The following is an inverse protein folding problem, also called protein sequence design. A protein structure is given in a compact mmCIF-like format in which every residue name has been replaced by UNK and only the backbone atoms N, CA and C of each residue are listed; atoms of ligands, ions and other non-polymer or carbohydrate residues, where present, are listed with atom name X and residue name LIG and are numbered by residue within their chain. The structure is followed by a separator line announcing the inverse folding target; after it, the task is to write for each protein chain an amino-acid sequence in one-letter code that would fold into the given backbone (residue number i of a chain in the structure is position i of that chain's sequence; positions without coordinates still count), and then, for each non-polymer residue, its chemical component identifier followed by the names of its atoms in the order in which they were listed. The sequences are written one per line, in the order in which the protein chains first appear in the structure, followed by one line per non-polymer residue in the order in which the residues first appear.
data_IF_307583644439
#
_entry.id   IF_307583644439
#
_cell.length_a   1.000
_cell.length_b   1.000
_cell.length_c   1.000
_cell.angle_alpha   90.00
_cell.angle_beta   90.00
_cell.angle_gamma   90.00
#
_symmetry.space_group_name_H-M   'P 1'
#
loop_
_entity.id
_entity.type
_entity.pdbx_description
1 polymer ?
#
# COMPACT_ATOMS: atom_id res chain seq x y z
N UNK A 1 0.45 -12.69 -18.22
CA UNK A 1 1.43 -11.72 -18.52
C UNK A 1 1.16 -10.58 -17.44
N UNK A 2 2.24 -10.76 -16.48
CA UNK A 2 2.20 -9.43 -15.51
C UNK A 2 3.33 -8.42 -15.91
N UNK A 3 2.55 -7.57 -15.98
CA UNK A 3 3.10 -6.68 -16.27
C UNK A 3 3.75 -5.71 -15.05
N UNK A 4 5.63 -5.93 -14.75
CA UNK A 4 6.21 -5.27 -14.02
C UNK A 4 5.65 -3.69 -14.34
N UNK A 5 5.09 -3.02 -13.28
CA UNK A 5 5.12 -1.79 -13.05
C UNK A 5 5.89 -1.21 -12.14
N UNK A 6 7.12 -1.12 -12.86
CA UNK A 6 8.65 -0.41 -11.74
C UNK A 6 7.56 0.70 -11.37
N UNK A 7 6.65 1.48 -10.15
CA UNK A 7 6.37 2.06 -10.02
C UNK A 7 7.86 3.06 -9.26
N UNK A 8 8.62 3.98 -10.49
CA UNK A 8 9.87 4.56 -9.92
C UNK A 8 9.52 5.86 -9.36
N UNK A 9 7.79 6.65 -9.41
CA UNK A 9 7.38 7.50 -9.25
C UNK A 9 6.24 7.48 -8.60
N UNK A 10 4.86 7.95 -7.51
CA UNK A 10 3.92 8.15 -7.78
C UNK A 10 3.59 9.92 -7.08
N UNK A 11 2.64 10.15 -7.49
CA UNK A 11 2.11 11.83 -7.08
C UNK A 11 0.66 11.93 -7.44
N UNK A 12 0.16 12.48 -6.16
CA UNK A 12 -1.22 12.44 -6.53
C UNK A 12 -1.24 14.17 -6.10
N UNK A 13 -1.54 15.53 -6.95
CA UNK A 13 -1.71 16.56 -6.40
C UNK A 13 -0.51 16.86 -6.37
N UNK A 14 0.31 17.70 -5.43
CA UNK A 14 1.05 17.96 -4.36
C UNK A 14 2.38 16.91 -3.56
N UNK A 15 1.42 15.70 -3.30
CA UNK A 15 1.70 14.79 -2.61
C UNK A 15 2.31 13.72 -3.02
N UNK A 16 3.36 13.27 -2.54
CA UNK A 16 4.03 12.03 -3.30
C UNK A 16 4.61 11.01 -2.43
N UNK A 17 4.34 10.06 -3.03
CA UNK A 17 5.20 8.32 -2.54
C UNK A 17 6.56 8.33 -2.83
N UNK A 18 7.30 7.97 -1.40
CA UNK A 18 8.66 8.04 -1.80
C UNK A 18 8.97 6.48 -2.61
N UNK A 19 10.17 6.29 -3.92
CA UNK A 19 10.49 5.56 -4.19
C UNK A 19 10.75 4.14 -3.06
N UNK A 20 11.01 4.08 -2.10
CA UNK A 20 11.40 3.07 -1.18
C UNK A 20 10.11 2.76 -0.43
N UNK A 21 8.75 3.75 -0.46
CA UNK A 21 7.70 3.04 -0.06
C UNK A 21 6.57 2.86 -1.29
N UNK A 22 7.09 2.57 -2.33
CA UNK A 22 6.52 2.22 -3.70
C UNK A 22 7.11 0.86 -3.73
N UNK A 23 8.50 0.27 -3.30
CA UNK A 23 8.99 -0.89 -3.20
C UNK A 23 7.92 -1.63 -2.54
N UNK A 24 8.12 -1.01 -1.66
CA UNK A 24 7.48 -1.98 0.19
C UNK A 24 5.88 -1.88 -0.83
N UNK A 25 4.88 -1.13 -1.25
CA UNK A 25 4.26 -1.31 -1.62
C UNK A 25 3.84 -2.18 -2.60
N UNK A 26 4.70 -2.48 -3.59
CA UNK A 26 5.13 -3.10 -4.74
C UNK A 26 5.31 -4.54 -4.76
N UNK A 27 5.75 -5.52 -3.49
CA UNK A 27 6.50 -6.45 -2.48
C UNK A 27 5.09 -6.69 -1.75
N UNK A 28 4.47 -5.64 -1.49
CA UNK A 28 3.03 -6.21 -0.95
C UNK A 28 2.16 -6.88 -1.98
N UNK A 29 1.69 -6.01 -2.92
CA UNK A 29 1.09 -6.44 -3.70
C UNK A 29 0.89 -7.72 -5.14
N UNK A 30 2.43 -7.41 -5.12
CA UNK A 30 3.37 -8.78 -6.44
C UNK A 30 3.89 -9.78 -5.37
N UNK A 31 4.21 -9.65 -4.40
CA UNK A 31 5.21 -10.59 -3.94
C UNK A 31 4.25 -11.37 -2.75
N UNK A 32 2.95 -10.46 -2.08
CA UNK A 32 2.36 -10.69 -0.88
C UNK A 32 2.87 -10.54 0.09
N UNK A 33 3.97 -9.75 0.19
CA UNK A 33 4.75 -9.73 1.35
C UNK A 33 4.35 -8.81 2.89
N UNK A 34 4.10 -9.10 3.74
CA UNK A 34 3.39 -8.68 4.73
C UNK A 34 4.44 -6.70 4.90
N UNK A 35 3.73 -5.43 4.57
CA UNK A 35 4.62 -4.15 5.07
C UNK A 35 4.37 -3.67 6.38
N UNK A 36 4.93 -3.23 6.69
CA UNK A 36 5.61 -2.14 7.85
C UNK A 36 4.20 -1.79 8.71
N UNK A 37 4.25 -1.21 9.51
CA UNK A 37 3.05 -1.06 10.34
C UNK A 37 2.41 0.23 9.93
N UNK A 38 2.84 1.16 8.99
CA UNK A 38 2.67 2.36 8.72
C UNK A 38 1.66 2.04 7.19
N UNK A 39 2.46 1.18 6.43
CA UNK A 39 1.42 0.65 5.72
C UNK A 39 0.34 -0.35 5.69
N UNK A 40 0.41 -1.15 6.57
CA UNK A 40 -0.42 -2.15 7.27
C UNK A 40 -1.82 -0.99 7.60
N UNK A 41 -1.33 0.23 8.26
CA UNK A 41 -2.66 1.35 8.73
C UNK A 41 -3.19 1.53 7.52
N UNK A 42 -2.59 2.05 6.80
CA UNK A 42 -2.71 2.65 4.99
C UNK A 42 -3.65 0.95 4.40
N UNK A 43 -3.50 0.53 4.44
CA UNK A 43 -3.81 -0.55 3.76
C UNK A 43 -5.23 -0.92 4.48
N UNK A 44 -5.23 -1.08 5.87
CA UNK A 44 -6.42 -1.44 6.25
C UNK A 44 -7.55 0.00 6.51
N UNK A 45 -7.24 0.59 5.86
CA UNK A 45 -7.62 1.95 5.68
C UNK A 45 -8.08 2.99 7.57
N UNK A 46 -7.03 2.79 8.11
CA UNK A 46 -6.94 3.09 9.79
C UNK A 46 -6.18 4.49 9.67
N UNK A 47 -7.40 5.36 10.02
CA UNK A 47 -6.46 6.60 9.77
C UNK A 47 -5.77 7.46 10.80
N UNK A 48 -6.60 6.54 11.78
CA UNK A 48 -5.63 6.84 13.08
C UNK A 48 -4.20 6.33 13.71
N UNK A 49 -4.41 5.02 13.26
CA UNK A 49 -3.22 4.48 13.13
C UNK A 49 -2.01 4.83 12.44
N UNK A 50 -2.67 4.86 10.95
CA UNK A 50 -1.35 5.76 9.56
C UNK A 50 -1.02 6.99 10.21
N UNK A 51 -1.89 7.62 10.66
CA UNK A 51 -1.29 9.32 12.05
C UNK A 51 -0.13 9.00 12.39
N UNK A 52 -0.90 7.85 13.45
CA UNK A 52 -0.03 7.69 14.71
C UNK A 52 1.65 7.38 14.41
N UNK A 53 1.54 6.28 13.37
CA UNK A 53 2.37 5.32 12.75
C UNK A 53 3.53 6.16 11.98
N UNK A 54 3.13 6.91 11.13
CA UNK A 54 3.85 7.87 9.91
C UNK A 54 4.99 8.79 10.60
N UNK A 55 5.97 8.93 10.04
CA UNK A 55 7.38 9.67 9.73
C UNK A 55 6.36 11.05 9.24
N UNK A 56 7.04 12.16 9.36
CA UNK A 56 7.06 13.40 9.49
C UNK A 56 6.51 13.65 7.56
N UNK A 57 7.32 12.41 6.62
CA UNK A 57 7.30 13.16 5.70
C UNK A 57 6.05 11.87 5.29
N UNK A 58 6.13 10.99 5.55
CA UNK A 58 4.70 9.84 4.87
C UNK A 58 3.22 10.45 5.65
N UNK A 59 3.59 11.27 6.69
CA UNK A 59 2.27 11.96 7.57
C UNK A 59 1.79 12.97 6.33
N UNK A 60 2.40 13.83 6.04
CA UNK A 60 1.91 14.87 4.87
C UNK A 60 2.01 14.20 3.74
N UNK A 61 2.54 13.19 2.98
CA UNK A 61 1.49 12.60 1.84
C UNK A 61 0.92 11.45 1.81
N UNK A 62 0.13 11.14 2.93
CA UNK A 62 -1.13 10.11 3.28
C UNK A 62 -2.21 10.07 1.91
N UNK A 63 -2.08 11.66 1.71
CA UNK A 63 -3.29 11.70 0.11
C UNK A 63 -2.85 11.05 -0.77
N UNK A 64 -1.61 11.07 -1.29
CA UNK A 64 -0.75 10.20 -1.94
C UNK A 64 -0.59 8.23 -1.56
N UNK A 65 -1.01 7.84 -0.46
CA UNK A 65 -1.03 6.93 -0.51
C UNK A 65 -2.30 6.22 -0.79
N UNK A 66 -3.47 6.87 -0.23
CA UNK A 66 -4.85 6.72 -0.65
C UNK A 66 -5.01 6.56 -1.93
N UNK A 67 -4.45 7.66 -2.48
CA UNK A 67 -5.13 7.88 -4.53
C UNK A 67 -4.39 6.51 -4.92
N UNK A 68 -3.18 5.73 -4.82
CA UNK A 68 -2.13 4.99 -5.29
C UNK A 68 -3.25 4.24 -5.22
N UNK A 69 -3.91 3.27 -3.45
CA UNK A 69 -4.67 1.99 -3.36
C UNK A 69 -5.57 2.07 -4.05
N UNK A 70 -6.07 3.77 -4.32
CA UNK A 70 -7.74 3.44 -4.93
C UNK A 70 -7.85 3.40 -5.99
N UNK A 71 -6.69 4.15 -6.81
CA UNK A 71 -6.61 4.39 -7.99
C UNK A 71 -5.85 3.17 -9.22
N UNK A 72 -4.81 2.98 -8.22
CA UNK A 72 -3.44 1.61 -9.14
C UNK A 72 -3.82 0.59 -8.73
N UNK A 73 -3.99 -0.16 -7.61
CA UNK A 73 -4.30 -1.10 -6.51
C UNK A 73 -5.28 -1.86 -6.67
N UNK A 74 -5.25 -3.30 -7.13
CA UNK A 74 -6.50 -4.43 -6.93
C UNK A 74 -7.58 -3.97 -5.39
N UNK A 75 -8.51 -3.79 -5.75
CA UNK A 75 -10.02 -3.52 -4.86
C UNK A 75 -9.77 -4.76 -4.01
N UNK A 76 -9.34 -5.45 -4.04
CA UNK A 76 -9.23 -6.98 -3.29
C UNK A 76 -8.19 -6.69 -2.13
N UNK A 77 -7.27 -5.56 -2.36
CA UNK A 77 -6.21 -6.02 -1.53
C UNK A 77 -5.82 -5.00 -0.61
N UNK A 78 -6.76 -4.17 -0.41
CA UNK A 78 -7.18 -3.26 0.56
C UNK A 78 -8.41 -2.73 0.80
N UNK A 79 -8.77 -1.65 1.50
CA UNK A 79 -9.87 -1.13 2.45
C UNK A 79 -9.70 -1.43 3.77
N UNK A 80 -9.71 -2.72 4.06
CA UNK A 80 -10.12 -3.42 5.63
C UNK A 80 -8.62 -4.23 5.84
N UNK A 81 -8.86 -4.70 7.28
CA UNK A 81 -7.84 -5.95 7.75
C UNK A 81 -7.97 -7.62 7.38
N UNK A 82 -9.45 -7.42 6.90
CA UNK A 82 -10.02 -8.98 6.69
C UNK A 82 -9.16 -8.87 5.23
N UNK A 83 -9.25 -7.95 4.11
CA UNK A 83 -9.13 -7.73 2.70
C UNK A 83 -7.50 -8.10 2.69
N UNK A 84 -6.71 -6.98 3.41
CA UNK A 84 -5.19 -7.25 3.52
C UNK A 84 -5.16 -8.90 4.03
N UNK A 85 -5.37 -9.42 4.82
CA UNK A 85 -5.09 -10.71 5.52
C UNK A 85 -5.36 -11.71 4.29
N UNK A 86 -6.66 -11.85 3.40
CA UNK A 86 -7.29 -12.21 2.96
C UNK A 86 -6.12 -12.56 1.34
N UNK A 87 -5.34 -11.50 1.08
CA UNK A 87 -4.63 -10.88 0.02
C UNK A 87 -3.66 -11.57 0.09
N UNK A 88 -2.94 -11.45 1.71
CA UNK A 88 -1.55 -12.65 1.72
C UNK A 88 -2.11 -13.65 1.21
N UNK A 89 -3.10 -14.46 2.20
CA UNK A 89 -3.01 -15.81 2.36
C UNK A 89 -3.58 -16.74 0.93
N UNK A 90 -4.46 -15.98 0.52
CA UNK A 90 -4.51 -16.43 -1.21
C UNK A 90 -3.52 -16.46 -1.82
N UNK A 91 -1.97 -16.04 -1.74
CA UNK A 91 -1.06 -16.61 -2.34
C UNK A 91 -0.67 -18.19 -1.78
N UNK A 92 -1.44 -18.66 -0.90
CA UNK A 92 -0.90 -20.17 -0.25
C UNK A 92 -1.69 -21.01 -0.89
N UNK A 93 -2.90 -20.48 -0.95
CA UNK A 93 -3.68 -21.61 -1.96
C UNK A 93 -3.30 -21.85 -3.54
N UNK A 94 -2.55 -21.07 -4.15
CA UNK A 94 -1.94 -21.52 -5.46
C UNK A 94 -1.10 -22.13 -5.47
N UNK A 95 -0.39 -22.90 -4.05
CA UNK A 95 0.93 -24.06 -4.11
C UNK A 95 0.40 -25.44 -3.98
#
# INVERSE_FOLDING_TARGET
MPHQKEFKEYSFREFRIRPSMLDAIDRYINDRILPGNFLRAIISNDLRESTGRADDDNLRNIPAFVAFFWNEAPASCWGSTEKMKAWIENKKERR
#
